data_IF_605571279024
#
_entry.id   IF_605571279024
#
_cell.length_a   1.000
_cell.length_b   1.000
_cell.length_c   1.000
_cell.angle_alpha   90.00
_cell.angle_beta   90.00
_cell.angle_gamma   90.00
#
_symmetry.space_group_name_H-M   'P 1'
#
loop_
_entity.id
_entity.type
_entity.pdbx_description
1 polymer ?
#
# COMPACT_ATOMS: atom_id res chain seq x y z
N UNK A 1 -2.68 -12.41 40.19
CA UNK A 1 -3.77 -11.50 39.99
C UNK A 1 -3.54 -10.30 39.50
N UNK A 2 -2.24 -9.73 40.18
CA UNK A 2 -1.87 -8.15 40.17
C UNK A 2 -1.17 -8.04 38.43
N UNK A 3 -0.83 -8.65 38.11
CA UNK A 3 -0.28 -8.61 36.89
C UNK A 3 -1.36 -7.78 35.66
N UNK A 4 -2.15 -8.65 36.34
CA UNK A 4 -3.63 -8.40 35.03
C UNK A 4 -4.27 -6.86 34.76
N UNK A 5 -3.88 -6.30 36.02
CA UNK A 5 -4.00 -4.97 36.22
C UNK A 5 -3.39 -3.91 35.19
N UNK A 6 -2.34 -4.40 34.96
CA UNK A 6 -0.92 -3.44 34.27
C UNK A 6 -1.22 -4.01 33.07
N UNK A 7 -1.56 -5.32 32.59
CA UNK A 7 -1.16 -6.06 31.10
C UNK A 7 -2.77 -5.51 30.58
N UNK A 8 -4.09 -5.07 31.29
CA UNK A 8 -5.10 -4.98 30.52
C UNK A 8 -5.21 -3.23 30.04
N UNK A 9 -4.57 -2.61 30.93
CA UNK A 9 -4.57 -0.85 30.42
C UNK A 9 -3.59 -0.99 29.76
N UNK A 10 -2.25 -1.56 29.29
CA UNK A 10 -1.34 -1.51 28.49
C UNK A 10 -1.72 -2.34 26.79
N UNK A 11 -2.41 -3.29 27.52
CA UNK A 11 -2.95 -4.20 25.95
C UNK A 11 -4.28 -2.78 25.43
N UNK A 12 -5.38 -2.06 25.96
CA UNK A 12 -5.98 -1.28 25.59
C UNK A 12 -5.56 -0.32 24.65
N UNK A 13 -4.33 0.52 25.06
CA UNK A 13 -3.60 1.24 25.00
C UNK A 13 -2.72 1.17 23.75
N UNK A 14 -2.06 -0.44 23.63
CA UNK A 14 -1.49 -1.11 22.52
C UNK A 14 -2.70 -1.07 21.06
N UNK A 15 -3.76 -1.69 21.16
CA UNK A 15 -5.01 -1.35 20.54
C UNK A 15 -5.37 -0.34 19.88
N UNK A 16 -5.45 0.94 20.74
CA UNK A 16 -5.63 2.03 20.42
C UNK A 16 -4.40 3.20 19.78
N UNK A 17 -3.26 2.61 20.35
CA UNK A 17 -2.05 2.95 19.13
C UNK A 17 -2.16 2.34 18.11
N UNK A 18 -2.55 0.77 17.75
CA UNK A 18 -2.69 0.16 16.16
C UNK A 18 -3.92 1.03 15.56
N UNK A 19 -4.96 1.37 16.20
CA UNK A 19 -6.08 1.81 15.44
C UNK A 19 -5.90 3.35 15.13
N UNK A 20 -5.05 4.33 15.57
CA UNK A 20 -4.64 5.62 15.73
C UNK A 20 -3.38 5.52 14.33
N UNK A 21 -2.40 4.84 14.04
CA UNK A 21 -1.77 4.31 13.03
C UNK A 21 -2.26 4.05 11.63
N UNK A 22 -3.03 2.82 11.96
CA UNK A 22 -4.27 2.21 10.98
C UNK A 22 -5.01 3.44 10.17
N UNK A 23 -5.74 4.26 11.24
CA UNK A 23 -6.71 5.60 10.90
C UNK A 23 -6.25 6.10 9.89
N UNK A 24 -4.42 6.98 10.24
CA UNK A 24 -3.90 7.55 9.88
C UNK A 24 -3.44 7.20 8.37
N UNK A 25 -2.74 6.12 8.23
CA UNK A 25 -2.48 5.35 6.98
C UNK A 25 -3.83 5.20 5.92
N UNK A 26 -4.61 5.20 6.55
CA UNK A 26 -6.13 4.91 5.59
C UNK A 26 -6.50 6.56 4.87
N UNK A 27 -6.49 7.59 6.27
CA UNK A 27 -6.12 9.08 5.83
C UNK A 27 -5.30 9.67 5.11
N UNK A 28 -4.01 8.72 4.65
CA UNK A 28 -3.12 9.48 4.21
C UNK A 28 -2.97 8.92 2.27
N UNK A 29 -3.92 8.31 2.25
CA UNK A 29 -4.01 8.03 0.69
C UNK A 29 -3.37 6.71 0.35
N UNK A 30 -2.46 6.05 1.05
CA UNK A 30 -1.92 4.67 1.21
C UNK A 30 -2.96 3.51 0.04
N UNK A 31 -4.10 3.66 -0.07
CA UNK A 31 -4.76 3.27 -0.96
C UNK A 31 -4.96 3.72 -2.52
N UNK A 32 -4.76 4.86 -2.77
CA UNK A 32 -4.58 5.44 -4.15
C UNK A 32 -3.17 4.80 -4.64
N UNK A 33 -2.23 4.59 -4.18
CA UNK A 33 -1.28 3.70 -4.54
C UNK A 33 -1.41 2.41 -4.84
N UNK A 34 -2.26 1.84 -4.35
CA UNK A 34 -2.73 0.72 -4.81
C UNK A 34 -3.68 0.93 -6.34
N UNK A 35 -4.27 1.45 -6.15
CA UNK A 35 -5.00 1.60 -7.80
C UNK A 35 -4.80 1.38 -8.78
N UNK A 36 -3.93 2.30 -8.86
CA UNK A 36 -2.93 2.51 -10.31
C UNK A 36 -1.95 1.15 -10.23
N UNK A 37 -1.22 0.49 -9.48
CA UNK A 37 -0.35 -0.53 -9.48
C UNK A 37 -1.46 -1.91 -10.20
N UNK A 38 -2.76 -1.90 -9.55
CA UNK A 38 -3.59 -2.90 -9.83
C UNK A 38 -4.15 -2.43 -11.32
N UNK A 39 -4.45 -1.80 -12.13
CA UNK A 39 -4.66 -0.67 -13.18
C UNK A 39 -3.20 -1.27 -13.83
N UNK A 40 -1.42 -1.17 -13.46
CA UNK A 40 -0.29 -1.87 -14.43
C UNK A 40 -0.43 -3.17 -14.49
N UNK A 41 -1.08 -4.00 -13.53
CA UNK A 41 -0.98 -5.56 -13.86
C UNK A 41 -2.38 -6.25 -14.77
N UNK A 42 -3.13 -4.89 -15.31
CA UNK A 42 -4.27 -5.65 -15.90
C UNK A 42 -4.22 -4.77 -17.20
N UNK A 43 -2.85 -3.88 -17.29
CA UNK A 43 -2.50 -3.66 -18.89
C UNK A 43 -1.56 -4.77 -19.19
N UNK A 44 -2.20 -5.41 -20.43
CA UNK A 44 -1.29 -5.93 -20.90
C UNK A 44 0.04 -5.24 -21.30
N UNK A 45 1.31 -5.89 -21.05
CA UNK A 45 2.49 -5.43 -21.81
C UNK A 45 2.81 -5.25 -23.60
N UNK A 46 1.64 -4.63 -23.68
CA UNK A 46 1.19 -4.78 -25.17
C UNK A 46 0.86 -3.88 -26.01
N UNK A 47 1.53 -2.71 -25.53
CA UNK A 47 1.52 -1.14 -26.67
C UNK A 47 2.05 -0.25 -26.59
N UNK A 48 3.64 -0.39 -25.97
CA UNK A 48 4.97 -0.11 -26.21
C UNK A 48 6.01 -0.55 -27.16
N UNK A 49 6.35 -1.37 -27.95
CA UNK A 49 6.72 -1.57 -29.00
C UNK A 49 6.15 -1.96 -30.31
N UNK A 50 5.38 -1.07 -30.73
CA UNK A 50 4.67 -1.70 -32.00
C UNK A 50 4.84 -0.36 -33.45
N UNK A 51 6.10 0.87 -32.57
CA UNK A 51 6.75 1.76 -33.97
C UNK A 51 7.76 2.33 -34.03
N UNK A 52 8.97 1.99 -35.00
CA UNK A 52 10.12 2.28 -34.81
C UNK A 52 11.23 2.25 -34.38
N UNK A 53 11.33 1.03 -34.87
CA UNK A 53 12.42 0.28 -35.00
C UNK A 53 13.33 1.20 -36.09
N UNK A 54 13.44 1.96 -36.28
CA UNK A 54 14.30 2.84 -37.37
C UNK A 54 15.08 1.67 -38.34
N UNK A 55 15.01 1.33 -39.91
CA UNK A 55 16.05 0.96 -40.16
C UNK A 55 17.38 1.78 -40.14
N UNK A 56 18.21 1.23 -39.79
CA UNK A 56 19.02 2.27 -39.74
C UNK A 56 20.10 1.55 -40.87
N UNK A 57 20.07 2.24 -42.17
CA UNK A 57 19.88 2.66 -42.83
C UNK A 57 21.85 3.17 -43.34
N UNK A 58 22.85 2.14 -43.12
CA UNK A 58 24.21 1.79 -43.47
C UNK A 58 24.85 0.24 -44.38
#
# INVERSE_FOLDING_TARGET
>A
MEILYVLIPVSVLLVLAILAVLGWAVNSGQFEDIEQEGLRILQPEGQADGGNVEPHQD
#
